data_IF_463579697051
#
_entry.id   IF_463579697051
#
_cell.length_a   1.000
_cell.length_b   1.000
_cell.length_c   1.000
_cell.angle_alpha   90.00
_cell.angle_beta   90.00
_cell.angle_gamma   90.00
#
_symmetry.space_group_name_H-M   'P 1'
#
loop_
_entity.id
_entity.type
_entity.pdbx_description
1 polymer ?
#
# COMPACT_ATOMS: atom_id res chain seq x y z
N UNK A 1 9.82 -16.78 -5.23
CA UNK A 1 9.57 -15.83 -4.46
C UNK A 1 10.65 -14.87 -3.62
N UNK A 2 10.84 -13.62 -4.02
CA UNK A 2 11.93 -12.85 -3.18
C UNK A 2 11.09 -12.19 -2.19
N UNK A 3 11.96 -12.81 -0.85
CA UNK A 3 11.07 -12.23 0.86
C UNK A 3 12.22 -11.24 1.37
N UNK A 4 13.39 -10.87 0.62
CA UNK A 4 14.48 -10.44 1.18
C UNK A 4 13.73 -9.16 2.05
N UNK A 5 13.06 -8.26 1.21
CA UNK A 5 12.12 -7.07 1.78
C UNK A 5 11.17 -7.29 3.00
N UNK A 6 10.10 -7.97 2.53
CA UNK A 6 9.41 -8.70 4.33
C UNK A 6 10.04 -8.98 5.22
N UNK A 7 11.02 -9.72 4.99
CA UNK A 7 12.04 -9.99 6.00
C UNK A 7 12.71 -9.26 6.82
N UNK A 8 13.33 -8.18 6.16
CA UNK A 8 13.99 -6.84 6.65
C UNK A 8 13.13 -6.30 7.50
N UNK A 9 12.09 -6.22 7.01
CA UNK A 9 10.56 -5.09 6.99
C UNK A 9 10.43 -5.63 8.65
N UNK A 10 10.36 -6.85 9.21
CA UNK A 10 9.65 -7.61 9.86
C UNK A 10 10.94 -7.56 11.35
N UNK A 11 12.51 -7.72 10.62
CA UNK A 11 13.84 -7.74 11.51
C UNK A 11 13.55 -5.97 12.26
N UNK A 12 13.19 -5.18 11.61
CA UNK A 12 13.50 -3.65 11.11
C UNK A 12 12.42 -3.23 12.41
N UNK A 13 11.27 -3.73 12.60
CA UNK A 13 10.02 -3.71 13.58
C UNK A 13 9.07 -2.94 12.76
N UNK A 14 9.14 -2.66 11.23
CA UNK A 14 8.96 -1.55 10.73
C UNK A 14 7.87 -2.25 9.43
N UNK A 15 7.30 -3.66 9.92
CA UNK A 15 6.14 -4.10 8.80
C UNK A 15 4.95 -3.67 9.38
N UNK A 16 3.71 -3.01 8.30
CA UNK A 16 2.62 -2.51 8.46
C UNK A 16 1.87 -3.91 7.88
N UNK A 17 2.21 -4.66 6.70
CA UNK A 17 1.58 -5.55 6.67
C UNK A 17 2.10 -6.26 5.12
N UNK A 18 2.21 -7.94 5.31
CA UNK A 18 3.05 -8.41 4.20
C UNK A 18 1.38 -9.63 3.58
N UNK A 19 1.01 -9.38 2.25
CA UNK A 19 0.03 -9.77 1.64
C UNK A 19 0.61 -10.83 1.05
N UNK A 20 -0.07 -12.17 0.76
CA UNK A 20 0.54 -12.95 -0.02
C UNK A 20 -0.92 -13.64 -0.84
N UNK A 21 -0.96 -13.82 -2.21
CA UNK A 21 -2.11 -14.32 -3.40
C UNK A 21 -1.47 -15.53 -3.69
N UNK A 22 -2.72 -16.41 -3.37
CA UNK A 22 -2.51 -17.48 -3.94
C UNK A 22 -3.92 -17.88 -4.70
N UNK A 23 -3.62 -19.17 -6.14
CA UNK A 23 -4.85 -19.52 -6.86
C UNK A 23 -5.71 -19.83 -5.62
N UNK A 24 -5.51 -20.73 -4.54
CA UNK A 24 -6.05 -21.74 -4.21
C UNK A 24 -5.94 -20.76 -2.65
N UNK A 25 -6.27 -19.93 -2.05
CA UNK A 25 -5.75 -19.10 -0.73
C UNK A 25 -6.11 -20.43 0.75
N UNK A 26 -7.07 -21.41 0.30
CA UNK A 26 -7.22 -22.01 1.72
C UNK A 26 -6.16 -23.11 1.55
N UNK A 27 -5.52 -23.56 0.45
CA UNK A 27 -4.73 -24.57 0.82
C UNK A 27 -3.46 -23.92 0.30
N UNK A 28 -3.11 -22.35 0.31
CA UNK A 28 -1.98 -21.72 0.63
C UNK A 28 -0.85 -21.98 -0.95
N UNK A 29 -1.95 -22.30 -2.00
CA UNK A 29 -0.81 -22.78 -3.27
C UNK A 29 -1.48 -22.71 -4.51
N UNK A 30 -1.33 -22.21 -6.12
CA UNK A 30 -0.09 -21.66 -6.27
C UNK A 30 0.39 -20.73 -5.80
N UNK A 31 1.25 -19.54 -5.21
CA UNK A 31 1.40 -18.58 -5.31
C UNK A 31 1.34 -17.84 -6.26
N UNK A 32 0.63 -16.90 -6.39
CA UNK A 32 0.58 -15.96 -7.73
C UNK A 32 0.80 -14.74 -7.10
N UNK A 33 1.33 -14.17 -6.16
CA UNK A 33 2.01 -13.14 -5.88
C UNK A 33 1.58 -12.28 -4.30
N UNK A 34 2.82 -10.98 -4.44
CA UNK A 34 2.43 -10.41 -2.92
C UNK A 34 2.71 -9.31 -2.78
N UNK A 35 2.37 -8.26 -1.89
CA UNK A 35 2.67 -6.89 -1.02
C UNK A 35 2.95 -6.70 -0.46
N UNK A 36 3.99 -5.74 0.63
CA UNK A 36 4.16 -5.52 1.36
C UNK A 36 4.34 -3.91 1.79
N UNK A 37 3.86 -3.74 2.95
CA UNK A 37 4.35 -1.65 3.07
C UNK A 37 4.60 -2.08 4.91
N UNK A 38 5.19 -0.78 4.54
CA UNK A 38 5.94 -0.83 6.24
C UNK A 38 5.99 0.85 6.48
N UNK A 39 6.27 0.94 7.81
CA UNK A 39 6.49 2.07 8.73
C UNK A 39 7.65 3.11 8.00
N UNK A 40 7.45 4.36 7.61
CA UNK A 40 8.49 5.06 6.82
C UNK A 40 8.46 6.51 7.80
N UNK A 41 7.66 6.51 8.97
CA UNK A 41 7.78 7.63 9.91
C UNK A 41 7.55 7.07 11.19
N UNK A 42 8.26 7.45 12.50
CA UNK A 42 8.29 6.99 13.75
C UNK A 42 6.80 7.01 14.58
N UNK A 43 5.93 7.72 13.89
CA UNK A 43 4.81 8.32 14.12
C UNK A 43 3.59 7.53 13.33
N UNK A 44 3.85 6.17 13.22
CA UNK A 44 3.05 5.52 12.33
C UNK A 44 2.00 6.11 11.81
N UNK A 45 2.15 7.07 10.98
CA UNK A 45 1.21 8.02 10.33
C UNK A 45 1.57 7.83 8.65
N UNK A 46 2.43 7.49 8.37
CA UNK A 46 3.05 7.19 6.93
C UNK A 46 3.41 5.54 6.86
N UNK A 47 2.62 5.15 5.71
CA UNK A 47 3.42 3.50 5.48
C UNK A 47 3.66 4.02 3.89
N UNK A 48 4.52 2.99 3.78
CA UNK A 48 5.29 2.80 2.35
C UNK A 48 4.65 1.48 1.99
N UNK A 49 4.46 1.28 0.60
CA UNK A 49 4.30 -0.10 -0.33
C UNK A 49 5.66 -0.09 -0.92
N UNK A 50 6.45 -0.83 -0.79
CA UNK A 50 8.06 -1.57 -0.76
C UNK A 50 7.90 -2.61 -1.83
N UNK A 51 6.71 -3.63 -1.93
CA UNK A 51 6.82 -4.90 -2.74
C UNK A 51 5.18 -4.20 -3.13
N UNK A 52 5.38 -4.95 -4.65
CA UNK A 52 4.15 -5.36 -5.47
C UNK A 52 4.77 -6.07 -6.78
N UNK A 53 4.53 -7.63 -6.59
CA UNK A 53 4.91 -8.61 -7.63
C UNK A 53 3.83 -9.31 -7.79
N UNK A 54 3.49 -9.86 -8.85
CA UNK A 54 2.77 -11.15 -9.84
C UNK A 54 3.45 -11.88 -10.45
N UNK A 55 3.23 -13.29 -10.69
CA UNK A 55 3.99 -14.11 -11.21
C UNK A 55 3.67 -13.71 -12.67
N UNK A 56 3.98 -13.93 -14.04
CA UNK A 56 3.70 -13.77 -15.32
C UNK A 56 2.83 -14.59 -15.45
N UNK A 57 1.92 -14.01 -16.52
CA UNK A 57 0.70 -14.39 -16.82
C UNK A 57 -0.71 -14.68 -16.00
N UNK A 58 -0.22 -14.10 -14.96
CA UNK A 58 -1.30 -13.35 -13.63
C UNK A 58 -2.04 -12.44 -14.02
N UNK A 59 -3.47 -12.41 -14.12
CA UNK A 59 -4.13 -11.29 -14.29
C UNK A 59 -3.58 -9.68 -13.17
N UNK A 60 -3.67 -8.89 -14.04
CA UNK A 60 -3.44 -7.47 -13.17
C UNK A 60 -4.31 -6.86 -12.27
N UNK A 61 -5.48 -7.34 -12.74
CA UNK A 61 -6.65 -7.66 -11.35
C UNK A 61 -6.15 -8.17 -9.62
N UNK A 62 -5.59 -9.26 -10.00
CA UNK A 62 -4.67 -9.56 -8.51
C UNK A 62 -3.55 -8.41 -7.95
N UNK A 63 -2.94 -7.91 -8.93
CA UNK A 63 -1.81 -6.80 -8.14
C UNK A 63 -2.98 -5.77 -7.81
N UNK A 64 -3.95 -5.24 -8.79
CA UNK A 64 -4.66 -4.00 -8.38
C UNK A 64 -5.47 -4.75 -6.71
N UNK A 65 -5.59 -5.74 -7.07
CA UNK A 65 -6.68 -6.36 -5.48
C UNK A 65 -5.25 -6.36 -4.23
N UNK A 66 -4.10 -6.96 -4.58
CA UNK A 66 -3.18 -6.66 -3.43
C UNK A 66 -2.87 -5.84 -3.28
N UNK A 67 -2.63 -4.66 -3.85
CA UNK A 67 -2.73 -3.34 -3.76
C UNK A 67 -3.73 -2.45 -3.24
N UNK A 68 -4.96 -2.40 -3.16
CA UNK A 68 -6.27 -1.57 -2.21
C UNK A 68 -6.19 -2.40 -1.22
N UNK A 69 -5.65 -3.52 -1.00
CA UNK A 69 -5.67 -4.35 0.45
C UNK A 69 -5.20 -4.59 1.27
N UNK A 70 -3.68 -3.80 0.45
CA UNK A 70 -2.10 -3.35 1.67
C UNK A 70 -2.49 -1.84 1.61
N UNK A 71 -3.39 -1.04 1.15
CA UNK A 71 -3.60 0.15 1.63
C UNK A 71 -4.61 0.34 2.33
N UNK A 72 -5.63 -0.57 2.22
CA UNK A 72 -6.40 -0.95 3.57
C UNK A 72 -6.12 -1.30 5.14
N UNK A 73 -5.74 -2.49 4.89
CA UNK A 73 -4.28 -2.81 6.02
C UNK A 73 -3.60 -1.75 6.13
N UNK A 74 -2.81 -1.11 5.84
CA UNK A 74 -2.14 0.26 6.22
C UNK A 74 -3.24 1.35 7.13
N UNK A 75 -3.91 1.57 6.57
CA UNK A 75 -5.27 2.44 6.93
C UNK A 75 -5.95 2.15 8.01
N UNK A 76 -6.08 0.69 8.30
CA UNK A 76 -6.75 -0.01 9.71
C UNK A 76 -5.53 0.30 10.37
N UNK A 77 -4.44 0.09 10.47
CA UNK A 77 -3.24 0.08 11.16
C UNK A 77 -2.87 1.52 11.78
N UNK A 78 -3.93 2.74 11.08
CA UNK A 78 -3.80 4.00 11.46
C UNK A 78 -2.76 5.20 10.45
N UNK A 79 -2.45 4.43 9.48
CA UNK A 79 -2.07 5.46 8.30
C UNK A 79 -2.60 6.35 7.75
N UNK A 80 -2.58 7.41 7.55
CA UNK A 80 -2.66 8.68 6.88
C UNK A 80 -2.80 8.94 5.67
N UNK A 81 -1.48 8.28 4.98
CA UNK A 81 -0.88 8.14 3.70
C UNK A 81 -0.28 6.80 3.80
N UNK A 82 -0.85 6.47 2.23
CA UNK A 82 0.18 5.24 1.45
C UNK A 82 1.95 5.85 0.73
N UNK A 83 2.73 6.02 0.75
CA UNK A 83 3.63 6.17 -0.34
C UNK A 83 4.38 5.49 -1.01
N UNK A 84 4.64 5.35 -1.95
CA UNK A 84 5.57 4.03 -3.47
C UNK A 84 6.42 5.00 -4.04
N UNK A 85 7.76 4.42 -4.36
CA UNK A 85 8.44 4.64 -5.27
C UNK A 85 8.11 3.68 -6.65
N UNK A 86 7.31 3.06 -6.43
CA UNK A 86 6.48 1.92 -7.70
C UNK A 86 5.81 2.60 -8.13
N UNK A 87 6.70 3.14 -10.00
CA UNK A 87 5.64 3.69 -10.97
C UNK A 87 5.50 2.42 -12.01
N UNK A 88 4.20 2.21 -11.61
CA UNK A 88 3.66 1.42 -12.65
C UNK A 88 2.21 2.18 -12.99
N UNK A 89 1.77 2.00 -14.22
CA UNK A 89 0.31 3.37 -14.79
C UNK A 89 -0.82 3.00 -13.60
N UNK A 90 -1.25 1.37 -13.14
CA UNK A 90 -2.09 1.19 -13.00
C UNK A 90 -2.68 1.13 -11.41
N UNK A 91 -1.29 2.20 -10.65
CA UNK A 91 -1.90 3.20 -9.22
C UNK A 91 -2.13 4.04 -9.46
N UNK A 92 -2.20 5.00 -10.53
CA UNK A 92 -3.05 5.85 -10.94
C UNK A 92 -4.53 5.77 -10.95
N UNK A 93 -4.84 4.50 -11.25
CA UNK A 93 -6.37 4.40 -11.46
C UNK A 93 -6.56 4.04 -10.00
N UNK A 94 -6.13 3.38 -9.69
CA UNK A 94 -6.48 3.09 -7.82
C UNK A 94 -6.16 4.62 -7.36
N UNK A 95 -5.81 5.85 -7.47
CA UNK A 95 -6.02 6.90 -7.04
C UNK A 95 -4.83 7.21 -6.14
N UNK A 96 -3.79 6.62 -6.79
CA UNK A 96 -2.50 7.29 -5.97
C UNK A 96 -2.35 8.58 -7.04
N UNK A 97 -1.38 9.58 -6.78
CA UNK A 97 -0.89 10.77 -6.91
C UNK A 97 0.24 11.21 -7.02
N UNK A 98 0.97 11.68 -7.82
CA UNK A 98 2.62 12.39 -7.51
C UNK A 98 2.55 12.88 -6.16
N UNK A 99 3.66 12.71 -5.52
CA UNK A 99 3.90 13.37 -4.26
C UNK A 99 5.29 14.21 -4.34
N UNK A 100 5.24 15.04 -3.60
CA UNK A 100 6.03 16.81 -3.64
C UNK A 100 7.53 15.69 -3.28
N UNK A 101 7.53 14.83 -2.95
CA UNK A 101 9.68 14.38 -2.98
C UNK A 101 9.58 13.15 -3.77
N UNK A 102 8.65 13.15 -5.01
CA UNK A 102 8.58 11.72 -6.05
C UNK A 102 8.20 10.89 -5.30
N UNK A 103 7.64 9.74 -6.69
CA UNK A 103 6.93 8.75 -6.06
C UNK A 103 5.34 9.05 -6.32
N UNK A 104 4.49 7.91 -5.74
CA UNK A 104 3.34 8.01 -5.73
C UNK A 104 2.67 8.12 -4.12
N UNK A 105 1.35 9.01 -3.97
CA UNK A 105 0.37 9.20 -2.67
C UNK A 105 -0.46 8.59 -2.82
N UNK A 106 -1.07 7.95 -1.60
CA UNK A 106 -2.67 7.67 -1.56
C UNK A 106 -3.14 8.15 -0.49
N UNK A 107 -4.02 9.24 -0.20
CA UNK A 107 -4.86 9.58 1.15
C UNK A 107 -5.41 8.49 1.71
N UNK A 108 -5.30 7.54 2.87
CA UNK A 108 -6.21 6.67 3.52
C UNK A 108 -7.47 7.92 4.21
N UNK A 109 -7.41 8.35 4.38
CA UNK A 109 -8.64 9.36 5.16
C UNK A 109 -8.86 10.12 4.22
N UNK A 110 -10.84 9.99 4.47
CA UNK A 110 -11.57 11.21 3.68
C UNK A 110 -10.61 12.61 3.99
N UNK A 111 -10.41 13.42 3.95
CA UNK A 111 -9.90 15.07 4.33
C UNK A 111 -11.83 15.86 3.40
N UNK A 112 -12.44 15.46 4.75
CA UNK A 112 -13.28 17.06 4.68
C UNK A 112 -12.74 17.91 4.54
N UNK A 113 -12.80 18.79 3.19
CA UNK A 113 -12.22 20.34 3.61
C UNK A 113 -12.52 20.84 4.68
N UNK A 114 -11.55 21.94 5.41
CA UNK A 114 -11.99 22.81 6.20
C UNK A 114 -13.47 23.45 5.84
N UNK A 115 -14.46 23.42 6.56
CA UNK A 115 -15.11 24.07 6.35
C UNK A 115 -15.09 25.50 6.70
N UNK A 116 -14.94 26.31 6.15
CA UNK A 116 -14.72 27.93 5.88
C UNK A 116 -15.40 28.36 6.67
N UNK A 117 -16.16 28.07 7.59
CA UNK A 117 -17.24 28.94 8.57
C UNK A 117 -16.73 30.23 8.60
N UNK A 118 -16.49 31.56 8.05
CA UNK A 118 -16.79 32.19 7.82
C UNK A 118 -17.70 33.40 7.02
N UNK A 119 -18.56 33.31 7.75
CA UNK A 119 -19.89 34.34 7.52
C UNK A 119 -20.76 34.50 8.41
N UNK A 120 -20.52 35.51 9.35
CA UNK A 120 -20.51 36.87 8.92
C UNK A 120 -20.67 37.53 10.36
N UNK A 121 -20.23 38.41 10.55
CA UNK A 121 -21.11 39.58 12.00
C UNK A 121 -22.50 40.34 11.27
#
# INVERSE_FOLDING_TARGET
MDITIPRQLIAEAKLVCWLQAHVDNARGRPFVGQAAASWEDEQHTTARLDVVHIQPGVPSAVRDALVRLAVCEAAEAGALRVLTAIDVPELHELGFRPANGGGLAFHTGSAEPPSDLTAGL
#
